data_IF_789377063700
#
_entry.id   IF_789377063700
#
_cell.length_a   1.000
_cell.length_b   1.000
_cell.length_c   1.000
_cell.angle_alpha   90.00
_cell.angle_beta   90.00
_cell.angle_gamma   90.00
#
_symmetry.space_group_name_H-M   'P 1'
#
loop_
_entity.id
_entity.type
_entity.pdbx_description
1 polymer ?
#
# COMPACT_ATOMS: atom_id res chain seq x y z
N UNK A 1 -24.40 8.41 -30.35
CA UNK A 1 -25.22 8.93 -29.36
C UNK A 1 -25.84 7.85 -28.34
N UNK A 2 -24.66 8.25 -27.19
CA UNK A 2 -24.95 8.82 -26.03
C UNK A 2 -26.09 8.24 -24.84
N UNK A 3 -25.68 7.73 -24.33
CA UNK A 3 -25.78 8.27 -22.56
C UNK A 3 -25.28 7.44 -21.54
N UNK A 4 -24.55 8.44 -20.78
CA UNK A 4 -24.01 8.30 -19.73
C UNK A 4 -25.13 7.82 -18.26
N UNK A 5 -25.28 7.20 -17.34
CA UNK A 5 -25.90 7.12 -16.55
C UNK A 5 -24.66 6.26 -15.10
N UNK A 6 -24.31 6.96 -13.62
CA UNK A 6 -24.95 7.96 -13.29
C UNK A 6 -24.02 8.96 -12.41
N UNK A 7 -23.86 10.12 -12.24
CA UNK A 7 -23.52 11.14 -11.78
C UNK A 7 -24.69 11.35 -10.45
N UNK A 8 -24.20 10.57 -9.33
CA UNK A 8 -24.67 10.65 -7.97
C UNK A 8 -23.25 11.14 -7.00
N UNK A 9 -24.31 13.13 -6.88
CA UNK A 9 -22.91 13.64 -5.93
C UNK A 9 -23.69 13.54 -4.77
N UNK A 10 -23.30 13.47 -3.74
CA UNK A 10 -23.32 13.35 -2.38
C UNK A 10 -22.14 13.88 -1.45
N UNK A 11 -22.73 15.32 -0.84
CA UNK A 11 -21.92 16.33 -0.51
C UNK A 11 -21.08 15.58 0.62
N UNK A 12 -19.97 15.86 1.00
CA UNK A 12 -19.35 15.72 2.51
C UNK A 12 -18.55 14.76 3.00
N UNK A 13 -17.96 13.15 1.95
CA UNK A 13 -17.04 12.55 2.29
C UNK A 13 -15.82 12.85 1.75
N UNK A 14 -15.16 13.09 2.69
CA UNK A 14 -13.56 13.21 2.24
C UNK A 14 -13.06 12.01 2.10
N UNK A 15 -12.78 11.76 0.59
CA UNK A 15 -12.23 10.45 -0.25
C UNK A 15 -10.93 10.63 -0.80
N UNK A 16 -9.76 10.29 -0.10
CA UNK A 16 -8.67 10.27 -0.37
C UNK A 16 -7.89 9.10 -0.96
N UNK A 17 -7.17 9.17 -1.72
CA UNK A 17 -6.30 8.48 -2.87
C UNK A 17 -5.14 8.15 -2.57
N UNK A 18 -5.17 6.43 -2.23
CA UNK A 18 -3.40 6.11 -1.62
C UNK A 18 -3.07 5.15 -2.29
N UNK A 19 -1.24 5.43 -2.16
CA UNK A 19 -0.80 3.63 -2.99
C UNK A 19 -0.02 3.45 -1.61
N UNK A 20 0.44 2.18 -1.89
CA UNK A 20 1.27 1.47 -0.76
C UNK A 20 2.38 0.53 -1.44
N UNK A 21 3.52 0.61 -0.10
CA UNK A 21 4.40 -0.55 -0.25
C UNK A 21 4.28 -1.37 0.71
N UNK A 22 3.68 -2.71 0.97
CA UNK A 22 3.15 -3.59 1.73
C UNK A 22 4.79 -4.81 2.20
N UNK A 23 5.22 -5.13 2.88
CA UNK A 23 6.36 -5.94 3.52
C UNK A 23 5.46 -7.23 4.72
N UNK A 24 5.10 -7.89 4.06
CA UNK A 24 4.99 -8.87 4.78
C UNK A 24 6.16 -9.37 5.89
N UNK A 25 5.91 -9.93 7.09
CA UNK A 25 6.95 -10.42 8.00
C UNK A 25 6.22 -11.19 9.38
N UNK A 26 6.66 -12.16 9.63
CA UNK A 26 6.81 -13.19 10.55
C UNK A 26 5.08 -13.12 11.23
N UNK A 27 5.31 -11.89 11.83
CA UNK A 27 3.83 -11.22 12.51
C UNK A 27 2.76 -11.47 11.68
N UNK A 28 2.68 -11.36 10.43
CA UNK A 28 1.32 -10.48 9.29
C UNK A 28 0.38 -11.69 9.80
N UNK A 29 -0.96 -10.95 9.68
CA UNK A 29 -1.79 -12.10 10.34
C UNK A 29 -2.33 -13.57 8.91
N UNK A 30 -1.68 -12.81 7.69
CA UNK A 30 -1.76 -13.41 6.37
C UNK A 30 -0.32 -13.84 6.26
N UNK A 31 0.22 -14.70 6.06
CA UNK A 31 1.66 -14.90 6.06
C UNK A 31 1.91 -15.52 4.32
N UNK A 32 1.36 -15.47 3.94
CA UNK A 32 1.44 -15.98 2.21
C UNK A 32 1.27 -14.25 1.07
N UNK A 33 2.12 -14.13 -0.34
CA UNK A 33 1.70 -13.05 -0.90
C UNK A 33 1.32 -13.64 -2.61
N UNK A 34 1.54 -13.20 -3.46
CA UNK A 34 1.70 -13.56 -4.43
C UNK A 34 3.04 -13.68 -5.13
N UNK A 35 3.89 -13.66 -4.46
CA UNK A 35 5.45 -13.68 -4.58
C UNK A 35 5.80 -14.77 -3.68
N UNK A 36 5.04 -15.24 -2.62
CA UNK A 36 5.30 -16.05 -1.35
C UNK A 36 4.18 -16.64 -1.56
N UNK A 37 3.43 -17.61 -2.09
CA UNK A 37 2.22 -18.27 -1.81
C UNK A 37 2.30 -19.30 -0.80
N UNK A 38 3.17 -20.34 -0.56
CA UNK A 38 3.30 -21.06 0.97
C UNK A 38 4.18 -20.11 1.92
N UNK A 39 4.34 -18.87 2.28
CA UNK A 39 4.76 -18.11 3.19
C UNK A 39 6.04 -18.48 3.80
N UNK A 40 7.14 -19.42 3.28
CA UNK A 40 7.89 -19.31 3.58
C UNK A 40 9.16 -18.11 4.12
N UNK A 41 9.36 -17.41 3.08
CA UNK A 41 9.97 -15.97 3.12
C UNK A 41 9.37 -15.04 4.36
N UNK A 42 7.83 -15.18 3.95
CA UNK A 42 7.03 -14.43 5.55
C UNK A 42 7.43 -14.99 6.24
N UNK A 43 7.57 -15.84 6.52
CA UNK A 43 7.16 -16.48 8.03
C UNK A 43 8.99 -16.37 8.42
N UNK A 44 10.15 -16.29 7.45
CA UNK A 44 11.22 -16.23 8.73
C UNK A 44 11.90 -14.77 8.03
N UNK A 45 10.56 -13.68 7.73
CA UNK A 45 11.29 -11.83 7.83
C UNK A 45 10.68 -11.84 9.24
N UNK A 46 11.67 -11.35 9.79
CA UNK A 46 10.87 -10.57 11.45
C UNK A 46 10.83 -9.33 10.71
N UNK A 47 10.04 -8.74 12.12
CA UNK A 47 9.41 -7.31 12.32
C UNK A 47 10.41 -6.71 11.20
N UNK A 48 11.85 -6.56 12.35
CA UNK A 48 12.75 -5.57 11.96
C UNK A 48 13.27 -5.63 10.72
N UNK A 49 13.40 -6.79 10.17
CA UNK A 49 14.18 -7.15 8.58
C UNK A 49 12.89 -6.63 7.57
N UNK A 50 11.70 -6.66 8.18
CA UNK A 50 10.80 -5.53 7.13
C UNK A 50 10.51 -4.89 7.31
N UNK A 51 10.86 -3.76 8.32
CA UNK A 51 11.30 -2.25 8.54
C UNK A 51 12.71 -1.88 7.95
N UNK A 52 13.56 -2.87 7.58
CA UNK A 52 14.63 -2.58 7.41
C UNK A 52 14.53 -2.33 5.92
N UNK A 53 13.86 -3.34 5.20
CA UNK A 53 13.60 -3.33 3.82
C UNK A 53 12.55 -2.10 3.28
N UNK A 54 12.22 -2.07 4.03
CA UNK A 54 11.24 -0.92 3.98
C UNK A 54 11.94 0.34 3.82
N UNK A 55 13.10 0.70 4.78
CA UNK A 55 13.66 1.92 5.09
C UNK A 55 14.24 1.64 3.73
N UNK A 56 15.38 1.08 3.13
CA UNK A 56 15.80 0.86 1.77
C UNK A 56 14.93 0.92 0.70
N UNK A 57 14.20 1.03 0.65
CA UNK A 57 13.29 1.10 -0.57
C UNK A 57 12.39 2.66 -0.59
N UNK A 58 12.51 2.89 0.70
CA UNK A 58 12.21 4.10 0.73
C UNK A 58 13.05 4.98 0.50
N UNK A 59 14.65 4.82 0.90
CA UNK A 59 15.41 5.69 0.54
C UNK A 59 15.48 5.53 -0.71
N UNK A 60 15.93 4.91 -1.67
CA UNK A 60 16.09 4.08 -3.16
C UNK A 60 14.75 5.42 -3.84
N UNK A 61 13.69 5.31 -3.47
CA UNK A 61 12.46 6.48 -4.35
C UNK A 61 12.91 7.66 -3.47
N UNK A 62 13.50 8.15 -2.41
CA UNK A 62 13.45 9.24 -2.39
C UNK A 62 15.28 10.04 -3.34
N UNK A 63 16.31 8.99 -3.55
CA UNK A 63 17.45 9.46 -4.04
C UNK A 63 16.56 8.91 -5.55
N UNK A 64 15.73 9.43 -5.98
CA UNK A 64 15.43 8.95 -7.40
C UNK A 64 15.74 7.99 -8.17
N UNK A 65 16.02 6.46 -7.61
CA UNK A 65 17.01 5.67 -8.22
C UNK A 65 15.66 4.51 -8.95
N UNK A 66 14.23 4.89 -8.11
CA UNK A 66 13.14 4.08 -8.88
C UNK A 66 12.05 4.90 -8.89
N UNK A 67 11.20 4.90 -9.44
CA UNK A 67 9.31 5.33 -8.84
C UNK A 67 9.20 4.20 -7.82
N UNK A 68 8.37 5.16 -7.60
CA UNK A 68 7.22 4.22 -5.89
C UNK A 68 6.61 3.44 -7.17
N UNK A 69 6.15 3.35 -8.23
CA UNK A 69 5.05 2.06 -8.70
C UNK A 69 6.08 0.94 -9.25
N UNK A 70 7.30 0.88 -9.83
CA UNK A 70 8.14 -0.04 -9.71
C UNK A 70 8.98 -0.69 -8.29
N UNK A 71 8.87 0.12 -7.77
CA UNK A 71 9.39 -0.81 -6.38
C UNK A 71 8.46 -1.01 -5.87
N UNK A 72 6.90 -0.39 -5.76
CA UNK A 72 5.40 -1.21 -5.52
C UNK A 72 5.46 -2.63 -5.74
N UNK A 73 5.34 -2.47 -7.21
CA UNK A 73 5.25 -3.95 -8.40
C UNK A 73 6.13 -5.26 -8.09
N UNK A 74 7.71 -4.19 -8.18
CA UNK A 74 8.88 -5.52 -7.29
C UNK A 74 8.64 -5.97 -5.79
N UNK A 75 8.31 -5.46 -5.13
CA UNK A 75 8.80 -5.75 -4.13
C UNK A 75 7.47 -5.98 -3.05
N UNK A 76 6.05 -5.26 -2.90
CA UNK A 76 5.14 -5.59 -2.70
C UNK A 76 4.49 -6.92 -2.23
N UNK A 77 4.00 -7.19 -1.25
CA UNK A 77 3.25 -8.46 -0.90
C UNK A 77 1.53 -8.17 -0.88
N UNK A 78 1.27 -7.07 -1.51
CA UNK A 78 0.28 -7.00 -2.01
C UNK A 78 -1.04 -6.84 -3.22
N UNK A 79 -1.79 -7.59 -3.25
CA UNK A 79 -2.13 -7.85 -4.40
C UNK A 79 -2.14 -6.09 -5.24
N UNK A 80 -2.23 -5.17 -4.80
CA UNK A 80 -2.20 -3.85 -5.46
C UNK A 80 -0.62 -4.32 -6.39
N UNK A 81 0.03 -4.32 -5.75
CA UNK A 81 1.88 -4.82 -6.59
C UNK A 81 1.16 -4.51 -8.00
N UNK A 82 0.76 -4.72 -8.63
CA UNK A 82 -0.02 -4.92 -10.18
C UNK A 82 -0.67 -3.91 -10.18
N UNK A 83 -0.59 -3.02 -9.94
CA UNK A 83 -0.84 -1.11 -10.24
C UNK A 83 -0.05 -0.17 -9.44
N UNK A 84 0.95 -0.36 -9.44
CA UNK A 84 2.24 0.54 -9.41
C UNK A 84 2.05 0.23 -7.46
N UNK A 85 0.88 -0.46 -6.63
CA UNK A 85 0.49 -0.19 -5.30
C UNK A 85 -0.72 0.81 -5.42
N UNK A 86 -1.20 0.87 -6.13
CA UNK A 86 -2.49 1.71 -6.19
C UNK A 86 -3.80 1.24 -5.32
N UNK A 87 -3.95 1.62 -4.11
CA UNK A 87 -5.35 1.31 -3.73
C UNK A 87 -6.59 2.08 -4.58
N UNK A 88 -6.49 2.34 -5.33
CA UNK A 88 -7.61 3.75 -6.00
C UNK A 88 -8.29 4.82 -4.24
N UNK A 89 -9.06 5.05 -4.74
CA UNK A 89 -9.87 6.24 -3.89
C UNK A 89 -10.64 5.50 -2.77
N UNK A 90 -10.34 5.97 -1.50
CA UNK A 90 -11.46 5.03 -0.43
C UNK A 90 -11.54 6.04 0.28
N UNK A 91 -13.02 6.27 1.40
CA UNK A 91 -13.42 7.02 2.53
C UNK A 91 -13.25 6.40 3.93
N UNK A 92 -13.52 6.74 4.89
CA UNK A 92 -13.35 6.67 6.13
C UNK A 92 -14.14 5.73 6.77
N UNK A 93 -13.07 4.96 7.61
CA UNK A 93 -13.74 2.73 8.24
C UNK A 93 -13.72 2.16 6.84
N UNK A 94 -13.21 2.39 6.00
CA UNK A 94 -12.55 1.47 4.67
C UNK A 94 -11.31 0.73 5.05
N UNK A 95 -10.56 1.39 5.69
CA UNK A 95 -8.91 0.52 5.97
C UNK A 95 -9.03 0.49 6.98
N UNK A 96 -7.37 -0.30 7.52
CA UNK A 96 -7.07 -0.36 8.82
C UNK A 96 -6.82 0.98 9.67
N UNK A 97 -7.41 0.87 10.76
CA UNK A 97 -7.34 2.32 11.44
C UNK A 97 -5.98 3.00 11.54
N UNK A 98 -4.87 2.22 11.64
CA UNK A 98 -3.45 2.89 11.75
C UNK A 98 -3.22 3.27 10.13
N UNK A 99 -3.41 2.73 8.89
CA UNK A 99 -3.01 3.20 7.86
C UNK A 99 -4.04 3.82 6.99
N UNK A 100 -5.83 3.90 7.83
CA UNK A 100 -6.44 5.43 7.74
C UNK A 100 -5.99 6.25 8.46
N UNK A 101 -5.32 6.37 9.66
CA UNK A 101 -5.32 7.56 10.27
C UNK A 101 -4.05 8.06 9.72
N UNK A 102 -2.87 7.35 9.17
CA UNK A 102 -1.94 7.77 8.58
C UNK A 102 -2.20 8.60 6.96
N UNK A 103 -3.01 7.78 6.40
CA UNK A 103 -3.18 8.42 4.74
C UNK A 103 -4.15 9.84 5.15
N UNK A 104 -4.75 9.90 6.00
CA UNK A 104 -5.63 11.24 6.62
C UNK A 104 -4.73 12.21 6.38
N UNK A 105 -3.87 11.79 7.79
CA UNK A 105 -2.93 12.50 7.46
C UNK A 105 -1.89 13.58 7.24
N UNK A 106 -1.24 12.11 6.09
CA UNK A 106 -0.56 12.69 4.70
C UNK A 106 -1.46 13.64 3.92
N UNK A 107 -0.86 15.34 4.06
CA UNK A 107 -1.42 15.92 3.30
C UNK A 107 -0.66 15.62 1.62
N UNK A 108 -1.32 14.62 0.95
CA UNK A 108 -0.15 15.09 -0.51
C UNK A 108 0.42 13.91 -0.69
N UNK A 109 0.11 13.29 -1.94
CA UNK A 109 1.01 11.63 -2.64
C UNK A 109 1.82 10.95 -1.21
N UNK A 110 0.24 9.92 -1.09
CA UNK A 110 0.46 8.85 -0.06
C UNK A 110 1.66 7.88 0.00
N UNK A 111 2.27 8.04 0.84
CA UNK A 111 3.50 6.97 0.94
C UNK A 111 3.21 6.17 2.29
N UNK A 112 2.51 5.23 2.44
CA UNK A 112 1.98 4.56 3.91
C UNK A 112 2.38 3.26 3.89
N UNK A 113 3.58 3.14 4.65
CA UNK A 113 4.43 2.00 4.55
C UNK A 113 3.25 1.22 5.78
N UNK A 114 3.14 -0.10 5.55
CA UNK A 114 2.32 -0.93 6.88
C UNK A 114 3.17 -1.95 6.84
N UNK A 115 3.85 -2.54 8.15
CA UNK A 115 4.24 -3.89 8.74
C UNK A 115 3.13 -4.49 9.11
N UNK A 116 2.97 -5.22 8.29
CA UNK A 116 0.97 -6.05 8.77
C UNK A 116 1.23 -7.41 9.27
#
# INVERSE_FOLDING_TARGET
MSSAAAAGAGAGEETVRASHILIKHEGSRRKSSWKDPEGRVISATTRADAAARLGGLRDQILAGGASFADIAAQHSDCSSARRGGDLGTFGRRQMQKPFEDATYALKGLCLVSLAA
#
